data_IF_697081790899
#
_entry.id   IF_697081790899
#
_cell.length_a   1.000
_cell.length_b   1.000
_cell.length_c   1.000
_cell.angle_alpha   90.00
_cell.angle_beta   90.00
_cell.angle_gamma   90.00
#
_symmetry.space_group_name_H-M   'P 1'
#
loop_
_entity.id
_entity.type
_entity.pdbx_description
1 polymer ?
#
# COMPACT_ATOMS: atom_id res chain seq x y z
N UNK A 1 -14.85 -1.53 19.81
CA UNK A 1 -14.74 -2.24 18.53
C UNK A 1 -14.07 -1.49 17.86
N UNK A 2 -12.70 -1.62 17.51
CA UNK A 2 -12.13 -1.26 16.98
C UNK A 2 -11.71 -1.46 15.41
N UNK A 3 -12.19 0.47 14.89
CA UNK A 3 -12.48 0.23 13.61
C UNK A 3 -11.28 0.27 12.82
N UNK A 4 -11.08 -1.10 11.82
CA UNK A 4 -9.91 -0.84 11.02
C UNK A 4 -10.63 -0.22 9.99
N UNK A 5 -9.47 0.54 9.43
CA UNK A 5 -9.32 1.93 8.58
C UNK A 5 -9.69 1.07 7.20
N UNK A 6 -10.74 1.43 6.83
CA UNK A 6 -11.19 0.97 5.38
C UNK A 6 -10.14 1.59 4.01
N UNK A 7 -10.12 0.41 3.36
CA UNK A 7 -8.85 0.28 2.91
C UNK A 7 -9.30 1.21 1.31
N UNK A 8 -10.01 2.02 1.50
CA UNK A 8 -10.52 3.26 0.76
C UNK A 8 -9.64 4.53 1.21
N UNK A 9 -9.60 4.57 2.62
CA UNK A 9 -8.78 5.08 3.54
C UNK A 9 -7.48 5.35 3.07
N UNK A 10 -7.09 4.49 3.04
CA UNK A 10 -5.74 3.39 2.91
C UNK A 10 -4.91 3.72 1.71
N UNK A 11 -5.80 3.84 0.64
CA UNK A 11 -5.37 4.37 -0.79
C UNK A 11 -5.90 5.85 -1.02
N UNK A 12 -6.56 6.50 -0.22
CA UNK A 12 -6.40 7.84 -0.70
C UNK A 12 -5.03 8.54 0.36
N UNK A 13 -4.91 7.90 1.51
CA UNK A 13 -3.26 8.13 2.08
C UNK A 13 -2.19 8.16 1.15
N UNK A 14 -2.31 7.03 0.61
CA UNK A 14 -1.15 6.27 -0.19
C UNK A 14 -1.33 7.28 -1.29
N UNK A 15 -2.27 7.47 -2.18
CA UNK A 15 -2.26 9.03 -2.59
C UNK A 15 -1.66 10.03 -3.08
N UNK A 16 -1.06 10.51 -2.03
CA UNK A 16 -0.45 11.56 -1.65
C UNK A 16 1.11 11.33 -1.66
N UNK A 17 1.72 10.27 -2.43
CA UNK A 17 2.56 9.92 -2.74
C UNK A 17 2.98 10.01 -3.71
N UNK A 18 1.87 10.14 -4.96
CA UNK A 18 1.78 9.85 -6.34
C UNK A 18 0.72 9.66 -6.92
N UNK A 19 0.83 9.75 -8.51
CA UNK A 19 -0.71 9.06 -9.15
C UNK A 19 -0.56 7.10 -8.73
N UNK A 20 -1.63 6.71 -8.71
CA UNK A 20 -1.61 5.38 -8.76
C UNK A 20 -2.51 4.52 -9.89
N UNK A 21 -1.32 3.71 -10.30
CA UNK A 21 -1.59 3.17 -11.88
C UNK A 21 -2.73 2.37 -11.45
N UNK A 22 -2.67 0.77 -10.80
CA UNK A 22 -3.78 0.31 -9.87
C UNK A 22 -3.40 -0.16 -8.82
N UNK A 23 -4.62 -0.62 -8.32
CA UNK A 23 -5.07 -1.20 -6.97
C UNK A 23 -5.45 -2.59 -7.31
N UNK A 24 -5.28 -3.39 -6.61
CA UNK A 24 -5.51 -5.18 -6.38
C UNK A 24 -5.65 -5.28 -5.06
N UNK A 25 -7.26 -5.41 -4.84
CA UNK A 25 -7.21 -6.12 -3.62
C UNK A 25 -6.73 -7.52 -3.61
N UNK A 26 -6.23 -7.74 -2.33
CA UNK A 26 -5.54 -9.22 -1.97
C UNK A 26 -6.26 -9.60 -0.66
N UNK A 27 -7.18 -10.21 -1.00
CA UNK A 27 -7.83 -10.95 0.40
C UNK A 27 -8.67 -9.89 1.18
N UNK A 28 -9.15 -9.95 2.45
CA UNK A 28 -9.92 -9.12 2.99
C UNK A 28 -9.60 -7.73 3.54
N UNK A 29 -8.40 -7.51 3.79
CA UNK A 29 -7.48 -6.27 4.17
C UNK A 29 -6.36 -6.18 3.76
N UNK A 30 -5.91 -6.60 2.70
CA UNK A 30 -4.63 -6.06 2.04
C UNK A 30 -5.25 -5.60 0.68
N UNK A 31 -4.07 -4.99 0.15
CA UNK A 31 -3.72 -4.38 -1.33
C UNK A 31 -2.52 -4.23 -1.71
N UNK A 32 -2.40 -5.08 -3.47
CA UNK A 32 -0.95 -4.52 -3.70
C UNK A 32 -1.59 -2.98 -4.17
N UNK A 33 -0.65 -2.01 -4.80
CA UNK A 33 -0.52 -0.65 -5.21
C UNK A 33 0.27 -0.04 -6.43
N UNK A 34 0.16 -0.18 -7.61
CA UNK A 34 1.28 0.63 -8.50
C UNK A 34 1.54 2.03 -8.94
N UNK A 35 2.07 2.54 -8.17
CA UNK A 35 2.88 4.07 -8.49
C UNK A 35 3.02 4.04 -9.96
N UNK A 36 2.88 5.30 -10.67
CA UNK A 36 2.89 5.68 -12.24
C UNK A 36 4.66 5.90 -11.95
N UNK A 37 5.28 6.45 -11.13
CA UNK A 37 6.49 6.64 -10.37
C UNK A 37 7.32 5.82 -9.30
N UNK A 38 8.61 5.17 -9.79
CA UNK A 38 9.25 4.41 -8.57
C UNK A 38 9.74 5.42 -7.33
N UNK A 39 9.57 6.45 -6.87
CA UNK A 39 9.83 7.30 -6.64
C UNK A 39 8.76 7.49 -5.33
N UNK A 40 7.64 7.24 -5.82
CA UNK A 40 6.71 7.39 -5.23
C UNK A 40 6.01 5.94 -4.30
N UNK A 41 6.14 4.92 -5.16
CA UNK A 41 6.49 3.42 -4.33
C UNK A 41 7.71 3.45 -3.59
N UNK A 42 8.25 3.99 -3.59
CA UNK A 42 9.73 4.08 -2.02
C UNK A 42 9.13 4.43 -1.45
N UNK A 43 8.96 6.09 -1.80
CA UNK A 43 8.48 6.88 -0.83
C UNK A 43 7.33 6.30 -0.04
N UNK A 44 6.45 6.00 -0.61
CA UNK A 44 4.83 5.51 0.54
C UNK A 44 5.35 4.05 1.34
N UNK A 45 6.58 3.05 0.67
CA UNK A 45 7.21 1.92 1.23
C UNK A 45 7.54 2.68 2.52
N UNK A 46 8.86 3.59 2.42
CA UNK A 46 9.39 4.08 3.63
C UNK A 46 8.69 5.03 5.13
N UNK A 47 7.46 5.80 4.88
CA UNK A 47 6.95 6.02 5.15
C UNK A 47 5.91 4.84 5.82
N UNK A 48 5.38 3.81 5.96
CA UNK A 48 5.01 2.68 6.40
C UNK A 48 5.77 1.25 6.61
N UNK A 49 6.97 1.31 6.14
CA UNK A 49 7.70 0.00 6.21
C UNK A 49 7.59 -1.13 7.63
N UNK A 50 7.59 -0.25 8.81
CA UNK A 50 7.51 -0.86 10.01
C UNK A 50 5.92 -0.05 10.71
N UNK A 51 5.83 -0.92 11.26
CA UNK A 51 4.40 -0.31 12.25
C UNK A 51 4.62 0.80 13.25
N UNK A 52 4.37 1.95 12.49
CA UNK A 52 4.93 3.03 13.37
C UNK A 52 3.54 3.56 14.18
N UNK A 53 4.00 4.11 15.20
CA UNK A 53 2.93 4.24 16.39
C UNK A 53 1.63 5.28 15.84
N UNK A 54 0.94 4.48 15.82
CA UNK A 54 -0.18 5.30 15.16
C UNK A 54 -0.45 5.06 14.00
N UNK A 55 -0.21 4.19 12.99
CA UNK A 55 -0.55 3.53 12.00
C UNK A 55 -0.92 1.97 12.10
N UNK A 56 -2.26 1.75 11.24
CA UNK A 56 -2.91 0.66 11.23
C UNK A 56 -2.80 -0.44 10.18
N UNK A 57 -1.96 0.41 9.21
CA UNK A 57 -1.24 -0.20 7.83
C UNK A 57 0.01 -0.68 8.16
N UNK A 58 0.40 -1.38 7.41
CA UNK A 58 2.08 -1.75 6.76
C UNK A 58 2.18 -1.30 5.15
N UNK A 59 3.27 -1.06 4.63
CA UNK A 59 3.48 -1.07 3.36
C UNK A 59 4.62 -2.16 3.05
N UNK A 60 5.03 -2.89 1.91
CA UNK A 60 6.09 -3.33 1.60
C UNK A 60 6.09 -4.12 0.42
N UNK A 61 7.33 -3.57 -0.26
CA UNK A 61 7.84 -4.19 -1.28
C UNK A 61 7.30 -5.55 -1.98
N UNK A 62 6.09 -5.07 -2.74
CA UNK A 62 5.93 -6.68 -3.36
C UNK A 62 6.73 -6.77 -4.40
N UNK A 63 7.42 -7.43 -4.23
CA UNK A 63 7.86 -8.45 -5.28
C UNK A 63 7.29 -9.34 -6.22
N UNK A 64 6.98 -8.82 -7.44
CA UNK A 64 6.40 -10.40 -8.17
C UNK A 64 6.67 -11.42 -8.34
N UNK A 65 6.43 -11.94 -7.42
CA UNK A 65 6.98 -14.05 -6.75
C UNK A 65 6.82 -14.30 -8.76
N UNK A 66 7.87 -14.38 -8.95
CA UNK A 66 7.50 -14.82 -10.58
C UNK A 66 6.40 -16.22 -10.37
N UNK A 67 5.08 -15.56 -11.26
CA UNK A 67 4.25 -16.30 -11.57
C UNK A 67 4.83 -17.10 -12.41
N UNK A 68 4.97 -18.58 -12.48
CA UNK A 68 5.46 -19.30 -13.57
C UNK A 68 4.13 -19.74 -14.02
N UNK A 69 3.22 -19.47 -15.18
CA UNK A 69 1.99 -19.85 -15.58
C UNK A 69 1.06 -20.04 -14.75
#
# INVERSE_FOLDING_TARGET
MQLAEDLQSVIQRLSVFGPIKSVTFCGRQSASMVFEDLTSACNSVNAFQSRTPGTMFKCSWQQHFMSKD
#
